data_IF_242503227722
#
_entry.id   IF_242503227722
#
_cell.length_a   1.000
_cell.length_b   1.000
_cell.length_c   1.000
_cell.angle_alpha   90.00
_cell.angle_beta   90.00
_cell.angle_gamma   90.00
#
_symmetry.space_group_name_H-M   'P 1'
#
loop_
_entity.id
_entity.type
_entity.pdbx_description
1 polymer ?
#
# COMPACT_ATOMS: atom_id res chain seq x y z
N UNK A 1 -7.90 -12.31 -16.46
CA UNK A 1 -8.16 -11.62 -17.74
C UNK A 1 -8.71 -10.21 -17.47
N UNK A 2 -8.51 -10.03 -15.77
CA UNK A 2 -9.16 -8.66 -15.69
C UNK A 2 -8.14 -8.13 -15.14
N UNK A 3 -6.89 -8.67 -14.47
CA UNK A 3 -5.80 -7.80 -14.00
C UNK A 3 -5.31 -6.86 -15.46
N UNK A 4 -5.44 -7.18 -16.50
CA UNK A 4 -4.84 -6.81 -18.00
C UNK A 4 -6.48 -5.25 -18.19
N UNK A 5 -7.56 -5.85 -18.05
CA UNK A 5 -8.35 -4.63 -17.74
C UNK A 5 -8.24 -3.39 -17.28
N UNK A 6 -7.90 -4.06 -15.59
CA UNK A 6 -7.79 -2.78 -14.91
C UNK A 6 -6.57 -1.93 -15.10
N UNK A 7 -5.58 -2.72 -15.67
CA UNK A 7 -4.21 -1.71 -16.23
C UNK A 7 -4.57 -0.65 -17.52
N UNK A 8 -6.08 -1.13 -18.24
CA UNK A 8 -6.16 -0.46 -19.57
C UNK A 8 -7.30 0.72 -19.15
N UNK A 9 -7.64 0.51 -17.58
CA UNK A 9 -8.65 1.79 -17.47
C UNK A 9 -10.10 1.27 -18.01
N UNK A 10 -10.22 0.41 -18.58
CA UNK A 10 -11.66 -0.28 -18.54
C UNK A 10 -12.75 -0.45 -17.09
N UNK A 11 -13.53 0.06 -18.04
CA UNK A 11 -14.59 -0.05 -16.43
C UNK A 11 -14.46 -1.69 -15.75
N UNK A 12 -14.27 -1.22 -14.52
CA UNK A 12 -14.32 -2.83 -13.50
C UNK A 12 -15.43 -3.04 -12.99
N UNK A 13 -16.19 -4.08 -13.27
CA UNK A 13 -17.31 -4.61 -12.45
C UNK A 13 -17.34 -3.83 -11.13
N UNK A 14 -18.17 -3.52 -10.35
CA UNK A 14 -18.32 -3.24 -9.10
C UNK A 14 -18.32 -4.49 -8.37
N UNK A 15 -18.91 -5.47 -8.43
CA UNK A 15 -18.74 -7.04 -7.83
C UNK A 15 -17.38 -7.12 -7.66
N UNK A 16 -16.44 -7.25 -8.97
CA UNK A 16 -14.92 -7.50 -8.96
C UNK A 16 -14.23 -6.32 -7.26
N UNK A 17 -14.65 -5.13 -7.57
CA UNK A 17 -14.53 -4.47 -6.60
C UNK A 17 -14.50 -4.86 -5.05
N UNK A 18 -15.88 -5.47 -4.33
CA UNK A 18 -16.16 -6.23 -3.82
C UNK A 18 -15.51 -7.05 -3.00
N UNK A 19 -15.17 -8.14 -4.41
CA UNK A 19 -14.21 -9.49 -4.77
C UNK A 19 -13.20 -9.23 -3.85
N UNK A 20 -12.68 -8.54 -4.63
CA UNK A 20 -11.32 -7.88 -4.19
C UNK A 20 -10.77 -7.36 -3.02
N UNK A 21 -11.90 -6.75 -2.51
CA UNK A 21 -11.58 -6.26 -1.19
C UNK A 21 -11.47 -7.57 0.32
N UNK A 22 -12.69 -8.33 -0.34
CA UNK A 22 -13.07 -9.83 1.04
C UNK A 22 -11.66 -10.25 0.60
N UNK A 23 -10.64 -10.63 -0.71
CA UNK A 23 -9.83 -11.28 -1.22
C UNK A 23 -8.35 -10.62 -0.57
N UNK A 24 -8.27 -9.44 -0.37
CA UNK A 24 -7.61 -8.98 -0.09
C UNK A 24 -7.21 -8.63 1.77
N UNK A 25 -8.62 -8.64 2.48
CA UNK A 25 -8.90 -7.91 4.01
C UNK A 25 -9.99 -9.19 4.80
N UNK A 26 -10.60 -9.79 3.86
CA UNK A 26 -11.87 -10.30 4.47
C UNK A 26 -11.02 -11.27 5.34
N UNK A 27 -10.32 -11.73 5.78
CA UNK A 27 -9.50 -12.75 6.44
C UNK A 27 -8.52 -11.67 8.06
N UNK A 28 -9.20 -10.73 8.35
CA UNK A 28 -8.43 -9.44 8.67
C UNK A 28 -9.58 -8.67 9.36
N UNK A 29 -9.14 -8.37 11.19
CA UNK A 29 -9.43 -7.74 11.71
C UNK A 29 -8.99 -6.23 11.44
N UNK A 30 -9.86 -4.99 10.74
CA UNK A 30 -9.42 -4.12 10.45
C UNK A 30 -9.87 -3.00 11.91
N UNK A 31 -8.89 -2.26 12.47
CA UNK A 31 -9.22 -1.37 13.27
C UNK A 31 -10.32 -0.06 12.76
N UNK A 32 -11.25 0.07 13.22
CA UNK A 32 -12.75 0.99 13.00
C UNK A 32 -12.46 2.08 12.41
N UNK A 33 -11.00 3.00 12.39
CA UNK A 33 -10.97 3.77 11.45
C UNK A 33 -10.24 3.60 10.21
N UNK A 34 -9.66 2.72 10.00
CA UNK A 34 -9.52 2.00 8.69
C UNK A 34 -10.33 1.23 7.97
N UNK A 35 -11.16 0.59 8.38
CA UNK A 35 -12.35 -0.16 8.10
C UNK A 35 -13.10 1.02 7.41
N UNK A 36 -13.41 2.18 7.99
CA UNK A 36 -14.49 3.00 7.12
C UNK A 36 -13.51 3.79 6.06
N UNK A 37 -12.30 3.72 6.30
CA UNK A 37 -11.75 4.06 4.54
C UNK A 37 -11.79 3.40 3.82
N UNK A 38 -11.64 2.25 4.23
CA UNK A 38 -12.24 1.33 2.88
C UNK A 38 -13.27 0.86 2.64
N UNK A 39 -14.34 0.90 3.15
CA UNK A 39 -15.70 0.75 2.93
C UNK A 39 -15.97 2.27 1.72
N UNK A 40 -15.63 3.57 2.59
CA UNK A 40 -15.75 4.95 1.64
C UNK A 40 -15.00 4.53 0.56
N UNK A 41 -14.01 4.55 0.10
CA UNK A 41 -13.16 4.31 -0.93
C UNK A 41 -13.83 2.92 -2.04
N UNK A 42 -14.54 2.12 -1.43
CA UNK A 42 -14.75 0.73 -2.10
C UNK A 42 -16.55 1.39 -2.71
N UNK A 43 -17.17 2.37 -1.74
CA UNK A 43 -18.66 3.00 -2.22
C UNK A 43 -17.73 4.24 -3.70
N UNK A 44 -16.83 4.86 -3.00
CA UNK A 44 -16.34 5.77 -4.28
C UNK A 44 -15.94 4.29 -5.73
N UNK A 45 -15.09 3.68 -5.74
CA UNK A 45 -14.98 2.60 -6.87
C UNK A 45 -16.76 2.03 -7.94
N UNK A 46 -17.30 1.74 -6.68
CA UNK A 46 -18.23 1.17 -7.43
C UNK A 46 -19.44 1.69 -7.63
N UNK A 47 -18.97 3.14 -7.50
CA UNK A 47 -20.04 4.50 -7.83
C UNK A 47 -19.01 4.86 -9.42
N UNK A 48 -18.37 4.50 -9.96
CA UNK A 48 -17.10 4.27 -10.87
C UNK A 48 -16.20 5.61 -10.43
N UNK A 49 -16.20 5.87 -9.59
CA UNK A 49 -15.58 7.14 -8.85
C UNK A 49 -13.59 7.21 -8.76
N UNK A 50 -13.27 5.89 -9.31
CA UNK A 50 -12.11 5.47 -9.15
C UNK A 50 -10.78 6.07 -8.51
N UNK A 51 -10.96 7.46 -9.47
CA UNK A 51 -9.75 8.43 -8.92
C UNK A 51 -10.26 8.41 -7.65
N UNK A 52 -11.10 8.91 -6.98
CA UNK A 52 -11.56 8.90 -5.73
C UNK A 52 -11.18 8.46 -4.63
N UNK A 53 -11.82 7.33 -5.04
CA UNK A 53 -11.52 6.39 -4.33
C UNK A 53 -10.17 5.82 -3.94
N UNK A 54 -9.07 5.65 -4.80
CA UNK A 54 -7.66 6.00 -5.12
C UNK A 54 -7.03 7.01 -4.32
N UNK A 55 -7.46 8.34 -3.91
CA UNK A 55 -7.18 9.26 -3.46
C UNK A 55 -7.70 9.23 -1.63
N UNK A 56 -8.51 8.77 -1.64
CA UNK A 56 -8.71 8.61 -0.26
C UNK A 56 -8.29 7.34 0.19
N UNK A 57 -7.52 6.55 -0.38
CA UNK A 57 -6.71 5.36 0.83
C UNK A 57 -5.54 6.23 0.29
N UNK A 58 -5.04 7.13 -0.38
CA UNK A 58 -3.49 7.36 -0.41
C UNK A 58 -3.53 8.53 0.74
N UNK A 59 -4.21 9.53 0.71
CA UNK A 59 -4.48 10.49 1.85
C UNK A 59 -4.47 9.54 3.31
N UNK A 60 -5.45 8.16 3.71
CA UNK A 60 -5.39 7.60 4.87
C UNK A 60 -3.72 6.96 4.81
N UNK A 61 -3.16 6.16 4.12
CA UNK A 61 -2.52 5.09 4.27
C UNK A 61 -1.09 5.32 3.37
N UNK A 62 -0.70 6.50 2.31
CA UNK A 62 -0.11 6.76 1.78
C UNK A 62 1.01 7.28 2.51
N UNK A 63 2.37 7.37 2.03
CA UNK A 63 3.41 7.55 2.80
C UNK A 63 4.29 8.15 2.23
N UNK A 64 5.44 9.03 2.48
CA UNK A 64 6.39 9.48 1.77
C UNK A 64 7.33 8.75 0.98
N UNK A 65 7.13 7.33 0.75
CA UNK A 65 7.96 6.09 -0.31
C UNK A 65 6.87 6.90 -1.67
N UNK A 66 5.85 6.96 -1.67
CA UNK A 66 4.35 6.80 -2.67
C UNK A 66 4.80 8.75 -3.10
N UNK A 67 5.11 9.51 -2.44
CA UNK A 67 5.20 10.88 -2.74
C UNK A 67 6.70 11.43 -3.12
N UNK A 68 7.79 10.87 -2.87
CA UNK A 68 8.93 11.19 -3.63
C UNK A 68 9.75 9.91 -3.44
N UNK A 69 10.65 10.50 -5.29
CA UNK A 69 11.96 10.07 -5.43
C UNK A 69 13.28 10.17 -4.86
N UNK A 70 13.85 9.33 -4.12
CA UNK A 70 14.87 9.41 -3.15
C UNK A 70 15.63 9.52 -4.60
N UNK A 71 17.18 10.05 -3.99
CA UNK A 71 18.62 10.17 -4.51
C UNK A 71 18.98 8.40 -4.57
N UNK A 72 19.56 7.52 -5.23
CA UNK A 72 20.43 6.74 -5.37
C UNK A 72 21.18 6.33 -3.97
N UNK A 73 20.98 5.82 -2.78
CA UNK A 73 21.99 4.87 -2.14
C UNK A 73 22.75 4.11 -2.18
N UNK A 74 24.18 4.27 -2.56
CA UNK A 74 24.86 3.05 -2.65
C UNK A 74 24.99 2.01 -1.52
N UNK A 75 24.70 0.60 -2.05
CA UNK A 75 24.99 -0.50 -1.26
C UNK A 75 26.22 -1.02 -1.45
N UNK A 76 27.24 -0.49 -1.95
CA UNK A 76 28.53 -1.59 -2.18
C UNK A 76 28.29 -2.60 -3.53
N UNK A 77 29.39 -2.71 -3.82
CA UNK A 77 29.50 -4.01 -4.77
C UNK A 77 28.79 -3.69 -6.67
N UNK A 78 28.46 -2.26 -6.44
CA UNK A 78 27.94 -2.16 -7.84
C UNK A 78 26.28 -1.62 -7.52
N UNK A 79 26.01 -1.96 -6.63
CA UNK A 79 24.51 -2.15 -6.17
C UNK A 79 23.96 -0.79 -5.38
N UNK A 80 22.96 -0.01 -6.28
CA UNK A 80 22.37 0.82 -5.87
C UNK A 80 20.87 0.59 -5.16
N UNK A 81 20.40 1.64 -4.24
CA UNK A 81 18.93 1.19 -3.50
C UNK A 81 18.07 2.68 -3.55
N UNK A 82 16.66 2.96 -3.49
CA UNK A 82 15.81 3.96 -3.62
C UNK A 82 14.90 4.06 -2.79
N UNK A 83 15.89 3.34 -1.65
CA UNK A 83 14.62 3.43 -0.12
C UNK A 83 14.59 4.91 0.58
N UNK A 84 13.51 5.50 0.82
CA UNK A 84 13.76 7.22 1.94
C UNK A 84 14.25 6.21 3.20
N UNK A 85 14.44 5.13 3.60
CA UNK A 85 14.57 4.65 4.78
C UNK A 85 16.10 4.99 5.11
N UNK A 86 17.24 5.39 4.16
CA UNK A 86 17.96 5.33 3.98
C UNK A 86 18.80 6.61 4.77
N UNK A 87 17.74 7.49 5.00
CA UNK A 87 17.90 8.91 5.65
C UNK A 87 17.83 8.72 7.02
N UNK A 88 18.54 9.70 7.77
CA UNK A 88 19.18 9.33 9.62
C UNK A 88 17.80 9.31 10.19
N UNK A 89 17.06 9.87 9.80
CA UNK A 89 15.58 9.95 10.72
C UNK A 89 15.21 8.61 10.71
N UNK A 90 15.42 7.53 9.97
CA UNK A 90 14.69 6.36 9.92
C UNK A 90 15.62 5.31 10.43
N UNK A 91 15.24 4.28 11.21
CA UNK A 91 16.01 3.26 11.68
C UNK A 91 16.47 2.45 10.48
N UNK A 92 17.55 1.52 10.33
CA UNK A 92 18.52 0.87 9.40
C UNK A 92 17.14 -0.10 9.46
N UNK A 93 17.49 -1.20 7.68
CA UNK A 93 16.16 -2.02 7.75
C UNK A 93 17.02 -2.61 8.52
N UNK A 94 18.06 -3.60 8.56
CA UNK A 94 18.91 -4.64 9.07
C UNK A 94 18.42 -4.42 10.81
N UNK A 95 18.49 -3.28 12.03
CA UNK A 95 17.93 -3.25 13.11
C UNK A 95 16.04 -3.25 13.13
N UNK A 96 16.00 -2.81 12.30
CA UNK A 96 14.47 -3.34 11.93
C UNK A 96 14.01 -4.37 12.11
N UNK A 97 14.45 -4.99 11.52
CA UNK A 97 14.38 -6.41 11.20
C UNK A 97 14.63 -7.10 12.38
N UNK A 98 15.73 -7.46 12.91
CA UNK A 98 16.37 -7.81 14.12
C UNK A 98 15.65 -7.65 15.32
N UNK A 99 15.00 -6.17 15.32
CA UNK A 99 13.99 -5.97 16.42
C UNK A 99 12.49 -6.95 16.34
N UNK A 100 12.20 -7.08 15.12
CA UNK A 100 11.11 -7.50 14.88
C UNK A 100 11.08 -9.37 15.11
N UNK A 101 11.94 -9.86 14.93
CA UNK A 101 12.62 -11.10 14.82
C UNK A 101 12.93 -11.29 16.56
N UNK A 102 13.39 -10.97 17.23
CA UNK A 102 13.60 -10.92 18.12
C UNK A 102 12.48 -10.55 19.68
N UNK A 103 11.82 -10.04 18.86
CA UNK A 103 10.12 -9.34 19.97
C UNK A 103 9.16 -10.75 19.39
N UNK A 104 9.57 -11.71 17.95
CA UNK A 104 8.35 -12.54 17.87
C UNK A 104 8.85 -14.23 18.47
N UNK A 105 9.98 -14.21 19.37
CA UNK A 105 10.12 -15.34 20.15
C UNK A 105 9.32 -16.59 20.16
N UNK A 106 9.75 -17.15 18.32
CA UNK A 106 9.43 -18.77 18.87
C UNK A 106 10.56 -18.91 20.04
#
# INVERSE_FOLDING_TARGET
METLRGLAGLAVDPESVEEAVDDLLGDRDLPPEAQAVVDEAVDLAVHGDDTEAAARLREAFGSRCDAEHPRPYDRGEGRQSRCLRHEAEYRDAPETVDAREEGSGL
#
